data_IF_212436166703
#
_entry.id   IF_212436166703
#
_cell.length_a   1.000
_cell.length_b   1.000
_cell.length_c   1.000
_cell.angle_alpha   90.00
_cell.angle_beta   90.00
_cell.angle_gamma   90.00
#
_symmetry.space_group_name_H-M   'P 1'
#
loop_
_entity.id
_entity.type
_entity.pdbx_description
1 polymer ?
#
# COMPACT_ATOMS: atom_id res chain seq x y z
N UNK A 1 -9.36 11.03 10.78
CA UNK A 1 -9.22 10.25 9.03
C UNK A 1 -7.92 10.85 8.25
N UNK A 2 -7.33 9.90 7.84
CA UNK A 2 -6.29 10.08 6.66
C UNK A 2 -7.53 10.42 5.29
N UNK A 3 -6.95 11.19 4.85
CA UNK A 3 -6.85 11.64 3.15
C UNK A 3 -6.74 10.82 2.47
N UNK A 4 -7.66 9.74 1.49
CA UNK A 4 -7.13 9.16 0.71
C UNK A 4 -7.79 9.49 -0.73
N UNK A 5 -8.38 10.43 -0.68
CA UNK A 5 -8.73 10.96 -1.86
C UNK A 5 -7.42 11.03 -2.82
N UNK A 6 -6.07 11.15 -2.63
CA UNK A 6 -4.55 11.05 -3.57
C UNK A 6 -3.92 10.05 -2.43
N UNK A 7 -3.67 9.13 -2.83
CA UNK A 7 -2.48 8.22 -2.11
C UNK A 7 -1.03 8.73 -2.44
N UNK A 8 -0.25 8.33 -1.15
CA UNK A 8 1.07 9.43 -1.70
C UNK A 8 1.43 8.85 -0.76
N UNK A 9 3.16 8.61 -1.39
CA UNK A 9 4.28 7.88 -0.54
C UNK A 9 4.27 8.07 0.73
N UNK A 10 3.49 9.38 1.25
CA UNK A 10 3.35 9.02 2.93
C UNK A 10 2.36 7.99 3.52
N UNK A 11 1.66 7.98 2.98
CA UNK A 11 0.72 6.32 2.96
C UNK A 11 0.76 5.50 3.04
N UNK A 12 1.47 5.29 1.77
CA UNK A 12 2.46 3.57 2.00
C UNK A 12 3.35 3.79 2.74
N UNK A 13 4.28 4.51 3.86
CA UNK A 13 4.81 4.11 4.78
C UNK A 13 4.42 4.03 5.94
N UNK A 14 3.32 4.79 5.61
CA UNK A 14 2.35 5.08 6.96
C UNK A 14 1.15 3.17 7.66
N UNK A 15 1.26 2.73 6.14
CA UNK A 15 0.68 1.20 5.94
C UNK A 15 1.67 0.46 6.03
N UNK A 16 3.01 0.53 5.93
CA UNK A 16 3.90 -0.17 6.69
C UNK A 16 4.45 -0.15 7.46
N UNK A 17 4.44 1.05 8.20
CA UNK A 17 4.39 0.95 10.18
C UNK A 17 3.29 0.71 10.84
N UNK A 18 2.16 0.85 10.18
CA UNK A 18 0.99 -0.04 10.91
C UNK A 18 1.09 -1.80 10.96
N UNK A 19 1.53 -2.43 10.14
CA UNK A 19 1.71 -3.37 9.85
C UNK A 19 2.63 -4.28 10.27
N UNK A 20 3.37 -3.48 10.38
CA UNK A 20 5.29 -3.97 10.76
C UNK A 20 5.98 -4.63 9.84
N UNK A 21 5.53 -3.86 8.47
CA UNK A 21 6.35 -4.80 7.63
C UNK A 21 6.94 -3.27 6.31
N UNK A 22 8.23 -3.38 6.03
CA UNK A 22 8.33 -2.74 4.79
C UNK A 22 7.93 -2.10 3.49
N UNK A 23 8.21 -0.69 2.52
CA UNK A 23 7.14 -0.90 2.16
C UNK A 23 7.42 -1.89 0.85
N UNK A 24 8.69 -2.50 0.37
CA UNK A 24 8.50 -3.45 -0.47
C UNK A 24 7.51 -4.32 -0.38
N UNK A 25 7.41 -5.02 0.80
CA UNK A 25 6.24 -6.06 1.01
C UNK A 25 4.67 -5.29 0.80
N UNK A 26 4.88 -4.37 1.09
CA UNK A 26 3.05 -3.44 0.84
C UNK A 26 3.16 -3.38 -0.77
N UNK A 27 4.22 -3.13 -1.76
CA UNK A 27 4.28 -3.81 -3.10
C UNK A 27 3.99 -5.20 -3.48
N UNK A 28 4.52 -5.64 -3.30
CA UNK A 28 4.02 -7.39 -3.04
C UNK A 28 2.86 -7.99 -2.78
N UNK A 29 2.24 -7.53 -1.37
CA UNK A 29 1.10 -7.98 -1.13
C UNK A 29 -0.44 -6.71 -2.12
N UNK A 30 -0.04 -5.95 -2.60
CA UNK A 30 -0.60 -4.98 -3.37
C UNK A 30 -0.75 -5.90 -4.49
N UNK A 31 0.41 -6.13 -4.92
CA UNK A 31 0.21 -7.12 -6.13
C UNK A 31 -0.62 -8.01 -6.26
N UNK A 32 -0.20 -8.81 -5.04
CA UNK A 32 -1.30 -10.06 -4.72
C UNK A 32 -2.78 -9.76 -4.53
N UNK A 33 -2.69 -8.76 -3.97
CA UNK A 33 -4.27 -8.45 -3.59
C UNK A 33 -4.95 -8.40 -4.99
N UNK A 34 -4.22 -7.53 -5.81
CA UNK A 34 -4.26 -6.68 -7.41
C UNK A 34 -5.19 -7.96 -8.33
N UNK A 35 -4.23 -9.04 -8.44
CA UNK A 35 -3.83 -10.15 -9.55
C UNK A 35 -3.57 -11.51 -9.17
N UNK A 36 -3.51 -11.72 -7.72
CA UNK A 36 -3.91 -13.31 -7.21
C UNK A 36 -2.87 -13.92 -7.42
N UNK A 37 -1.64 -13.32 -7.41
CA UNK A 37 -0.05 -13.95 -7.46
C UNK A 37 0.63 -13.40 -7.09
N UNK A 38 2.37 -14.12 -6.79
CA UNK A 38 3.10 -13.18 -6.71
C UNK A 38 4.02 -13.05 -7.54
N UNK A 39 4.44 -12.25 -7.65
CA UNK A 39 5.20 -11.27 -8.58
C UNK A 39 7.00 -12.00 -8.64
N UNK A 40 8.15 -12.63 -9.41
CA UNK A 40 9.35 -12.74 -8.90
C UNK A 40 10.19 -11.64 -8.65
N UNK A 41 10.96 -11.09 -7.34
CA UNK A 41 11.27 -10.59 -6.41
C UNK A 41 12.35 -9.68 -7.77
N UNK A 42 12.65 -9.96 -8.86
CA UNK A 42 13.62 -9.16 -9.74
C UNK A 42 12.52 -8.21 -10.19
N UNK A 43 11.22 -8.44 -10.89
CA UNK A 43 10.48 -7.53 -11.49
C UNK A 43 9.97 -6.79 -10.67
N UNK A 44 9.45 -7.46 -9.22
CA UNK A 44 8.98 -6.39 -8.31
C UNK A 44 10.34 -5.11 -7.72
N UNK A 45 11.27 -5.55 -7.88
CA UNK A 45 12.53 -4.73 -7.32
C UNK A 45 12.44 -3.61 -9.31
N UNK A 46 12.01 -3.95 -10.02
CA UNK A 46 11.91 -2.61 -10.84
C UNK A 46 10.49 -1.83 -10.74
N UNK A 47 9.83 -2.32 -10.71
CA UNK A 47 8.26 -1.66 -10.20
C UNK A 47 8.48 -0.67 -8.38
N UNK A 48 9.24 -1.31 -7.60
CA UNK A 48 9.75 -0.40 -6.58
C UNK A 48 10.98 0.64 -6.46
N UNK A 49 11.90 0.08 -7.54
CA UNK A 49 13.03 1.69 -8.31
C UNK A 49 12.08 2.35 -8.65
N UNK A 50 11.70 1.94 -9.93
CA UNK A 50 10.65 3.36 -10.54
C UNK A 50 9.80 4.19 -9.43
N UNK A 51 9.38 3.54 -8.30
CA UNK A 51 8.71 4.14 -7.21
C UNK A 51 9.74 4.97 -6.55
N UNK A 52 10.79 4.36 -6.20
CA UNK A 52 11.42 5.08 -5.41
C UNK A 52 12.18 6.53 -6.18
N UNK A 53 12.56 6.40 -7.19
CA UNK A 53 13.08 7.83 -8.06
C UNK A 53 12.15 8.52 -8.66
N UNK A 54 10.87 8.30 -8.84
CA UNK A 54 9.83 8.95 -9.75
C UNK A 54 9.21 9.56 -8.91
N UNK A 55 8.89 8.78 -7.37
CA UNK A 55 7.88 9.18 -6.16
C UNK A 55 6.09 8.74 -7.06
N UNK A 56 6.33 8.08 -7.80
CA UNK A 56 5.59 7.69 -8.60
C UNK A 56 4.66 6.48 -8.30
N UNK A 57 3.71 6.13 -7.86
CA UNK A 57 2.81 4.90 -6.47
C UNK A 57 2.05 4.55 -8.16
N UNK A 58 2.27 2.80 -8.10
CA UNK A 58 1.24 2.23 -9.45
C UNK A 58 -0.17 1.97 -8.51
N UNK A 59 -1.08 2.47 -9.86
CA UNK A 59 -2.70 2.71 -9.65
C UNK A 59 -3.16 1.30 -8.70
N UNK A 60 -2.49 -0.08 -8.73
CA UNK A 60 -2.46 -1.21 -7.74
C UNK A 60 -2.09 -1.31 -6.22
N UNK A 61 -1.15 -0.45 -6.11
CA UNK A 61 -0.37 0.05 -5.16
C UNK A 61 -1.71 0.78 -3.99
N UNK A 62 -1.43 1.90 -4.92
CA UNK A 62 -2.86 3.23 -4.20
C UNK A 62 -3.98 2.42 -3.74
N UNK A 63 -4.58 1.46 -5.23
CA UNK A 63 -5.95 0.74 -4.59
C UNK A 63 -5.93 -0.18 -3.68
N UNK A 64 -4.35 -0.42 -3.29
CA UNK A 64 -4.71 -1.47 -2.08
C UNK A 64 -4.37 -0.54 -0.64
N UNK A 65 -3.46 0.61 -0.59
CA UNK A 65 -2.88 1.73 0.24
C UNK A 65 -4.77 1.97 0.36
N UNK A 66 -5.69 2.68 -0.34
CA UNK A 66 -6.40 3.15 0.07
C UNK A 66 -7.65 2.05 0.86
N UNK A 67 -7.95 0.84 0.44
CA UNK A 67 -8.86 -0.38 0.87
C UNK A 67 -8.18 -0.31 2.37
N UNK A 68 -7.24 -0.22 2.24
CA UNK A 68 -6.95 -1.12 3.88
C UNK A 68 -6.64 0.59 4.66
N UNK A 69 -6.57 1.24 4.36
CA UNK A 69 -6.65 3.00 5.13
C UNK A 69 -8.07 2.46 5.55
N UNK A 70 -9.14 2.32 4.67
CA UNK A 70 -10.45 2.82 4.43
C UNK A 70 -10.67 1.58 5.50
N UNK A 71 -10.62 0.29 5.53
CA UNK A 71 -10.80 -0.87 6.05
C UNK A 71 -10.04 -0.61 7.97
N UNK A 72 -9.02 -0.01 7.93
CA UNK A 72 -8.49 0.55 9.51
C UNK A 72 -9.65 1.31 10.19
N UNK A 73 -9.95 2.67 9.13
CA UNK A 73 -10.74 3.84 9.49
C UNK A 73 -12.26 3.17 9.88
N UNK A 74 -12.69 2.40 9.31
CA UNK A 74 -14.15 1.07 9.82
C UNK A 74 -13.94 0.89 11.52
N UNK A 75 -12.91 -0.28 10.87
CA UNK A 75 -12.50 -1.25 12.95
C UNK A 75 -11.98 0.13 13.83
N UNK A 76 -11.54 1.07 13.56
CA UNK A 76 -11.48 2.08 14.71
C UNK A 76 -13.22 2.85 15.09
N UNK A 77 -13.67 3.06 14.51
CA UNK A 77 -15.15 3.83 14.22
C UNK A 77 -15.84 2.26 15.38
N UNK A 78 -15.91 1.42 14.83
CA UNK A 78 -16.58 0.15 15.75
C UNK A 78 -16.01 -0.05 17.02
N UNK A 79 -14.65 -0.19 17.42
CA UNK A 79 -14.46 -0.02 18.63
C UNK A 79 -14.81 1.16 19.18
N UNK A 80 -15.26 2.18 19.49
CA UNK A 80 -15.27 3.45 19.65
C UNK A 80 -17.03 3.12 20.14
N UNK A 81 -17.93 2.53 19.83
CA UNK A 81 -19.00 2.29 20.64
C UNK A 81 -19.42 1.58 21.38
#
# INVERSE_FOLDING_TARGET
>A
PIDTSVIRTEHVIHLADQTYINEYEVFQDAWFDTFGYRLNDKTMEKHFADYCYHNTIPVWVESYVRKTIEKDNLCKMEEKQ
#
